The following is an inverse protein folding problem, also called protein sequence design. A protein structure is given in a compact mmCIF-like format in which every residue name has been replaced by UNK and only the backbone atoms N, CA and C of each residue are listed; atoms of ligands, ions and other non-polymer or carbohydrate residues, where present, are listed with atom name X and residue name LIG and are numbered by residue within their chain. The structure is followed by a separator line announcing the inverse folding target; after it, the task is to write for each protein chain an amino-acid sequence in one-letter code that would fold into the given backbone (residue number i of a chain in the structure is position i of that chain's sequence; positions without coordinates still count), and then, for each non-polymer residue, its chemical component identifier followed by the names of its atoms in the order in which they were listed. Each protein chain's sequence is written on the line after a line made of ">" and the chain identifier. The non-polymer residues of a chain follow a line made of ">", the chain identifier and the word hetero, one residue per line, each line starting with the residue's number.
data_IF_854298593083
#
_entry.id   IF_854298593083
#
_cell.length_a   1.000
_cell.length_b   1.000
_cell.length_c   1.000
_cell.angle_alpha   90.00
_cell.angle_beta   90.00
_cell.angle_gamma   90.00
#
_symmetry.space_group_name_H-M   'P 1'
#
loop_
_entity.id
_entity.type
_entity.pdbx_description
1 polymer ?
#
# COMPACT_ATOMS: atom_id res chain seq x y z
N UNK A 1 20.80 43.83 -65.85
CA UNK A 1 20.08 43.92 -67.47
C UNK A 1 19.86 42.02 -67.27
N UNK A 2 18.64 41.96 -68.30
CA UNK A 2 18.51 40.90 -68.28
C UNK A 2 18.39 39.61 -67.24
N UNK A 3 16.58 39.24 -66.77
CA UNK A 3 16.06 38.31 -67.25
C UNK A 3 16.60 36.91 -67.68
N UNK A 4 16.75 35.90 -66.66
CA UNK A 4 16.70 34.24 -67.82
C UNK A 4 15.32 33.17 -66.95
N UNK A 5 14.46 33.24 -67.54
CA UNK A 5 13.13 32.42 -66.81
C UNK A 5 13.64 31.09 -67.49
N UNK A 6 13.61 29.83 -66.38
CA UNK A 6 13.70 28.69 -66.39
C UNK A 6 12.48 27.99 -65.83
N UNK A 7 11.99 27.29 -66.67
CA UNK A 7 10.61 26.81 -66.57
C UNK A 7 10.72 25.15 -66.35
N UNK A 8 10.82 24.75 -65.33
CA UNK A 8 10.78 22.78 -65.01
C UNK A 8 9.15 22.87 -65.15
N UNK A 9 8.94 21.39 -66.02
CA UNK A 9 8.05 20.87 -66.15
C UNK A 9 7.84 20.00 -64.76
N UNK A 10 6.31 19.70 -64.31
CA UNK A 10 6.30 18.94 -63.72
C UNK A 10 5.56 17.26 -64.45
N UNK A 11 6.37 16.86 -63.61
CA UNK A 11 5.80 14.82 -64.32
C UNK A 11 4.85 14.41 -62.78
N UNK A 12 3.46 14.28 -63.92
CA UNK A 12 2.58 13.86 -62.53
C UNK A 12 3.03 12.32 -62.73
N UNK A 13 3.19 11.51 -61.50
CA UNK A 13 2.99 10.24 -61.52
C UNK A 13 2.17 10.03 -60.63
N UNK A 14 1.18 9.47 -61.49
CA UNK A 14 -0.40 8.39 -60.24
C UNK A 14 0.02 7.25 -60.16
N UNK A 15 0.67 7.19 -58.47
CA UNK A 15 0.52 5.42 -58.19
C UNK A 15 -0.87 5.72 -57.58
N UNK A 16 -1.79 4.88 -58.01
CA UNK A 16 -3.03 4.14 -57.30
C UNK A 16 -2.09 2.71 -56.83
N UNK A 17 -2.42 3.19 -55.27
CA UNK A 17 -2.29 1.91 -54.39
C UNK A 17 -2.94 2.36 -53.42
N UNK A 18 -4.16 1.82 -53.14
CA UNK A 18 -5.05 1.81 -52.26
C UNK A 18 -4.55 0.88 -50.96
N UNK A 19 -3.98 1.05 -50.31
CA UNK A 19 -3.86 0.49 -48.78
C UNK A 19 -4.99 1.00 -47.67
N UNK A 20 -6.07 0.09 -47.99
CA UNK A 20 -6.94 1.14 -46.60
C UNK A 20 -6.27 0.80 -45.24
N UNK A 21 -5.95 1.52 -44.63
CA UNK A 21 -5.46 1.56 -43.16
C UNK A 21 -6.94 1.68 -42.46
N UNK A 22 -7.27 0.06 -42.29
CA UNK A 22 -8.27 0.01 -41.06
C UNK A 22 -7.83 0.52 -39.92
N UNK A 23 -7.94 2.00 -39.15
CA UNK A 23 -8.03 2.24 -38.21
C UNK A 23 -8.64 1.52 -37.00
N UNK A 24 -7.80 0.23 -36.62
CA UNK A 24 -8.58 -0.07 -35.51
C UNK A 24 -9.58 0.91 -34.49
N UNK A 25 -10.36 0.95 -34.34
CA UNK A 25 -10.69 2.01 -32.89
C UNK A 25 -10.54 0.77 -31.52
N UNK A 26 -9.70 1.68 -31.15
CA UNK A 26 -9.51 0.37 -29.79
C UNK A 26 -10.32 0.87 -29.18
N UNK A 27 -11.04 -0.23 -29.14
CA UNK A 27 -12.65 -0.57 -28.01
C UNK A 27 -12.31 0.07 -26.61
N UNK A 28 -12.70 1.54 -26.29
CA UNK A 28 -12.66 1.87 -25.15
C UNK A 28 -12.85 0.62 -23.95
N UNK A 29 -12.27 0.05 -23.11
CA UNK A 29 -13.13 -0.96 -22.39
C UNK A 29 -13.06 -0.11 -20.90
N UNK A 30 -14.74 0.18 -21.39
CA UNK A 30 -15.96 0.66 -20.27
C UNK A 30 -14.91 0.06 -19.05
N UNK A 31 -14.36 1.29 -17.63
CA UNK A 31 -14.05 0.93 -16.74
C UNK A 31 -15.07 0.48 -16.12
N UNK A 32 -14.07 -0.31 -15.78
CA UNK A 32 -14.93 -1.84 -14.75
C UNK A 32 -14.66 -1.90 -13.58
N UNK A 33 -14.32 -0.44 -13.40
CA UNK A 33 -13.86 -0.64 -11.48
C UNK A 33 -14.93 0.71 -11.55
N UNK A 34 -15.41 0.58 -10.18
CA UNK A 34 -15.89 2.05 -9.39
C UNK A 34 -15.25 2.43 -7.97
N UNK A 35 -14.75 3.68 -8.26
CA UNK A 35 -14.33 4.10 -6.72
C UNK A 35 -15.18 4.22 -5.90
N UNK A 36 -14.80 3.55 -4.65
CA UNK A 36 -15.52 3.03 -3.29
C UNK A 36 -15.57 3.61 -2.29
N UNK A 37 -14.07 3.98 -1.76
CA UNK A 37 -13.36 4.75 -0.82
C UNK A 37 -12.33 5.36 -1.39
N UNK A 38 -12.00 6.64 -0.72
CA UNK A 38 -10.89 7.58 -0.88
C UNK A 38 -11.08 8.87 0.19
N UNK A 39 -9.88 8.77 0.75
CA UNK A 39 -8.87 9.93 1.61
C UNK A 39 -7.59 10.30 0.65
N UNK A 40 -8.16 11.67 0.24
CA UNK A 40 -6.78 12.70 -0.12
C UNK A 40 -6.15 13.30 0.95
N UNK A 41 -6.60 13.00 2.44
CA UNK A 41 -6.20 14.05 3.25
C UNK A 41 -6.01 15.63 3.41
N UNK A 42 -6.65 15.46 2.71
CA UNK A 42 -6.99 17.30 2.60
C UNK A 42 -7.46 17.86 3.53
N UNK A 43 -7.30 17.88 4.92
CA UNK A 43 -7.71 18.15 6.58
C UNK A 43 -6.86 19.97 6.35
N UNK A 44 -7.20 20.59 7.30
CA UNK A 44 -6.25 21.74 7.32
C UNK A 44 -4.71 21.45 8.50
N UNK A 45 -3.92 21.81 7.95
CA UNK A 45 -2.49 21.93 8.77
C UNK A 45 -2.80 21.51 10.53
N UNK A 46 -1.71 20.42 10.79
CA UNK A 46 -2.36 19.93 12.12
C UNK A 46 -3.34 19.25 12.79
N UNK A 47 -4.61 18.94 12.03
CA UNK A 47 -5.98 18.59 12.39
C UNK A 47 -5.35 16.78 12.34
N UNK A 48 -6.09 16.61 12.93
CA UNK A 48 -6.29 14.72 13.03
C UNK A 48 -6.70 14.53 11.94
N UNK A 49 -6.59 12.82 11.34
CA UNK A 49 -7.10 12.54 10.33
C UNK A 49 -9.26 12.55 10.73
N UNK A 50 -9.65 12.56 9.44
CA UNK A 50 -11.01 12.29 9.80
C UNK A 50 -11.40 10.91 10.94
N UNK A 51 -12.33 11.36 11.75
CA UNK A 51 -12.58 10.55 12.89
C UNK A 51 -14.00 9.70 12.47
N UNK A 52 -14.46 9.84 11.64
CA UNK A 52 -15.47 9.25 11.03
C UNK A 52 -15.30 8.26 10.14
N UNK A 53 -13.82 8.41 9.58
CA UNK A 53 -13.20 7.05 8.60
C UNK A 53 -12.06 6.41 9.83
N UNK A 54 -11.23 7.25 10.31
CA UNK A 54 -9.93 6.62 11.10
C UNK A 54 -9.83 6.76 12.51
N UNK A 55 -9.82 5.13 13.22
CA UNK A 55 -9.47 5.59 14.63
C UNK A 55 -7.94 5.06 14.86
N UNK A 56 -7.40 6.11 15.41
CA UNK A 56 -6.32 5.83 16.54
C UNK A 56 -5.86 4.21 17.00
N UNK A 57 -4.89 3.27 16.44
CA UNK A 57 -4.70 2.30 16.55
C UNK A 57 -4.58 1.95 18.53
N UNK A 58 -4.79 0.85 18.80
CA UNK A 58 -4.13 0.35 20.58
C UNK A 58 -2.51 0.25 20.23
N UNK A 59 -2.11 0.28 21.85
CA UNK A 59 -0.74 -0.37 22.20
C UNK A 59 -1.08 -1.87 22.63
N UNK A 60 -0.42 -2.66 22.10
CA UNK A 60 -0.81 -4.00 22.38
C UNK A 60 1.18 -4.64 22.79
N UNK A 61 1.47 -5.73 22.33
CA UNK A 61 2.67 -6.41 22.34
C UNK A 61 3.38 -6.27 21.68
N UNK A 62 2.63 -6.52 20.28
CA UNK A 62 3.20 -6.91 18.95
C UNK A 62 4.73 -5.87 18.20
N UNK A 63 4.95 -6.27 17.40
CA UNK A 63 6.82 -5.09 17.21
C UNK A 63 6.01 -4.10 16.94
N UNK A 64 4.89 -4.08 15.70
CA UNK A 64 4.51 -3.03 15.03
C UNK A 64 3.47 -2.08 15.86
N UNK A 65 3.12 -2.75 17.10
CA UNK A 65 2.01 -1.55 17.94
C UNK A 65 2.93 -1.53 19.47
N UNK A 66 3.82 -2.07 20.09
CA UNK A 66 4.26 -1.82 21.18
C UNK A 66 4.71 -0.22 21.99
N UNK A 67 4.64 0.30 20.83
CA UNK A 67 5.18 2.01 21.25
C UNK A 67 3.84 3.10 20.52
N UNK A 68 2.77 2.42 20.79
CA UNK A 68 1.54 3.35 19.16
C UNK A 68 1.25 4.30 20.43
N UNK A 69 1.18 5.20 20.08
CA UNK A 69 0.56 6.56 20.91
C UNK A 69 -0.37 7.41 20.32
N UNK A 70 -1.18 7.68 21.15
CA UNK A 70 -2.36 8.71 20.72
C UNK A 70 -2.01 10.07 20.86
N UNK A 71 -0.83 10.32 21.29
CA UNK A 71 0.02 12.02 21.07
C UNK A 71 -0.46 12.16 19.94
N UNK A 72 -0.37 13.72 19.43
CA UNK A 72 -1.09 14.41 18.50
C UNK A 72 -0.32 14.86 17.61
N UNK A 73 1.38 14.75 18.21
CA UNK A 73 2.55 14.43 17.46
C UNK A 73 3.16 13.60 16.32
N UNK A 74 2.21 12.17 16.63
CA UNK A 74 2.71 11.41 15.87
C UNK A 74 1.57 10.80 15.01
N UNK A 75 0.63 11.62 14.90
CA UNK A 75 -0.34 11.60 13.81
C UNK A 75 -0.97 12.88 13.44
N UNK A 76 -1.15 13.68 11.93
CA UNK A 76 -1.71 14.70 11.94
C UNK A 76 -1.32 14.97 10.59
N UNK A 77 -2.36 16.04 10.28
CA UNK A 77 -2.48 16.36 8.68
C UNK A 77 -1.45 17.70 8.25
N UNK A 78 -0.65 17.41 7.42
CA UNK A 78 0.45 18.53 6.50
C UNK A 78 0.49 18.36 5.67
N UNK A 79 0.01 19.82 5.32
CA UNK A 79 0.38 20.62 3.43
C UNK A 79 -0.49 19.12 2.84
N UNK A 80 -1.72 18.93 3.28
CA UNK A 80 -2.66 18.29 2.64
C UNK A 80 -2.34 16.23 2.53
N UNK A 81 -1.65 16.05 3.49
CA UNK A 81 -0.30 15.15 4.05
C UNK A 81 -1.24 14.33 4.77
N UNK A 82 -1.46 13.08 5.26
CA UNK A 82 -1.12 12.22 6.13
C UNK A 82 0.05 12.29 6.59
N UNK A 83 0.85 12.76 8.11
CA UNK A 83 1.89 12.07 8.37
C UNK A 83 1.80 11.22 9.69
N UNK A 84 3.04 10.85 9.50
CA UNK A 84 2.90 9.34 10.65
C UNK A 84 3.83 9.49 10.71
N UNK A 85 4.54 9.50 12.76
CA UNK A 85 5.92 9.59 12.85
C UNK A 85 5.91 8.35 14.05
N UNK A 86 7.35 8.42 14.15
CA UNK A 86 7.78 7.55 15.59
C UNK A 86 9.26 8.53 16.00
N UNK A 87 8.90 8.78 17.24
CA UNK A 87 9.54 10.04 17.59
C UNK A 87 9.42 9.74 19.44
N UNK A 88 11.05 10.39 20.03
CA UNK A 88 11.65 9.76 21.16
C UNK A 88 10.60 10.67 22.31
N UNK A 89 10.57 9.54 22.84
CA UNK A 89 9.46 9.80 23.95
C UNK A 89 9.95 10.61 25.20
N UNK A 90 9.91 11.92 25.66
CA UNK A 90 10.30 13.11 26.39
C UNK A 90 9.92 12.51 27.69
N UNK A 91 8.87 11.85 27.92
CA UNK A 91 8.10 11.20 29.06
C UNK A 91 8.00 9.96 29.37
N UNK A 92 9.42 9.15 29.78
CA UNK A 92 9.54 7.93 30.17
C UNK A 92 8.84 7.55 31.60
N UNK A 93 8.96 8.38 32.42
CA UNK A 93 8.47 8.40 33.65
C UNK A 93 7.06 8.25 33.74
N UNK A 94 6.54 8.89 33.17
CA UNK A 94 4.75 8.50 32.73
C UNK A 94 4.37 7.23 31.87
N UNK A 95 5.31 7.21 30.95
CA UNK A 95 4.87 6.29 29.73
C UNK A 95 6.28 5.32 29.55
N UNK A 96 6.66 4.01 29.62
CA UNK A 96 7.61 3.51 30.00
C UNK A 96 7.99 2.69 28.13
N UNK A 97 7.26 3.10 27.07
CA UNK A 97 8.21 3.16 25.63
C UNK A 97 9.02 4.19 25.59
N UNK A 98 9.90 3.69 24.92
CA UNK A 98 11.61 4.07 24.92
C UNK A 98 11.03 5.55 23.23
N UNK A 99 9.81 4.65 22.57
CA UNK A 99 9.96 5.85 21.72
C UNK A 99 7.94 5.98 21.50
N UNK A 100 7.16 7.18 20.88
CA UNK A 100 5.62 7.09 20.57
C UNK A 100 5.88 6.91 19.14
N UNK A 101 5.01 6.05 18.62
CA UNK A 101 4.31 5.71 17.25
C UNK A 101 3.53 5.82 17.00
N UNK A 102 2.81 6.60 15.56
CA UNK A 102 1.70 6.49 14.53
C UNK A 102 1.18 5.54 14.15
N UNK A 103 -0.35 5.24 14.82
CA UNK A 103 -1.01 4.27 13.91
C UNK A 103 -2.43 4.21 13.69
N UNK A 104 -2.98 4.43 12.62
CA UNK A 104 -4.65 4.48 12.45
C UNK A 104 -4.82 3.13 11.82
N UNK A 105 -6.29 3.15 12.30
CA UNK A 105 -7.13 2.17 11.18
C UNK A 105 -8.47 2.48 10.47
N UNK A 106 -9.47 2.07 9.76
CA UNK A 106 -10.56 1.94 9.75
C UNK A 106 -11.32 0.66 10.41
N UNK A 107 -10.56 -0.22 11.64
CA UNK A 107 -11.77 -0.94 12.35
C UNK A 107 -13.04 -0.22 12.72
N UNK A 108 -13.90 -1.47 12.25
CA UNK A 108 -15.00 -0.99 12.90
C UNK A 108 -15.70 0.01 12.42
N UNK A 109 -15.18 0.91 11.16
CA UNK A 109 -15.75 1.84 9.99
C UNK A 109 -16.12 1.70 9.13
N UNK A 110 -14.60 1.60 8.58
CA UNK A 110 -14.50 1.04 6.70
C UNK A 110 -14.19 -0.35 6.62
N UNK A 111 -14.31 -1.50 5.88
CA UNK A 111 -13.87 -2.70 5.61
C UNK A 111 -14.41 -3.00 4.03
N UNK A 112 -13.66 -3.55 3.42
CA UNK A 112 -13.64 -4.03 2.40
C UNK A 112 -13.55 -5.28 1.71
N UNK A 113 -14.11 -6.12 0.80
CA UNK A 113 -13.71 -7.10 0.47
C UNK A 113 -13.53 -7.01 -1.47
N UNK A 114 -12.92 -7.69 -1.79
CA UNK A 114 -11.86 -7.77 -3.15
C UNK A 114 -11.76 -6.46 -3.60
N UNK A 115 -11.02 -6.05 -4.57
CA UNK A 115 -11.05 -4.43 -5.53
C UNK A 115 -9.45 -4.42 -5.55
N UNK A 116 -9.48 -3.42 -5.58
CA UNK A 116 -7.62 -2.50 -5.96
C UNK A 116 -7.76 -1.79 -4.78
N UNK A 117 -7.16 -1.27 -4.28
CA UNK A 117 -6.41 -0.72 -3.34
C UNK A 117 -5.21 -0.04 -3.73
N UNK A 118 -5.12 1.31 -3.54
CA UNK A 118 -4.11 2.05 -4.15
C UNK A 118 -3.93 3.24 -2.86
N UNK A 119 -2.74 3.39 -2.47
CA UNK A 119 -1.89 4.13 -1.77
C UNK A 119 -0.64 4.58 -2.34
N UNK A 120 -0.53 6.29 -1.97
CA UNK A 120 0.49 7.20 -2.31
C UNK A 120 1.37 7.14 -0.93
N UNK A 121 2.16 6.82 -0.91
CA UNK A 121 3.70 7.21 -0.08
C UNK A 121 4.68 7.44 -0.05
N UNK A 122 5.36 8.04 0.78
CA UNK A 122 6.93 8.10 1.23
C UNK A 122 7.50 8.05 2.37
N UNK A 123 8.45 7.27 2.47
CA UNK A 123 9.24 7.48 4.00
C UNK A 123 10.74 8.04 3.95
N UNK A 124 11.25 8.09 5.53
CA UNK A 124 12.68 8.27 4.93
C UNK A 124 13.09 7.00 5.24
N UNK A 125 14.69 7.00 4.87
CA UNK A 125 15.54 5.73 5.13
C UNK A 125 16.57 5.89 5.73
N UNK A 126 15.63 5.32 7.24
CA UNK A 126 16.99 5.38 8.49
C UNK A 126 16.75 3.72 9.05
N UNK A 127 18.22 3.09 9.68
CA UNK A 127 17.91 2.51 10.51
C UNK A 127 16.98 1.94 11.69
N UNK A 128 16.19 0.68 11.42
CA UNK A 128 14.96 1.10 12.57
C UNK A 128 13.91 1.48 12.02
N UNK A 129 13.78 1.96 10.91
CA UNK A 129 12.27 2.34 10.22
C UNK A 129 11.44 1.18 9.54
N UNK A 130 10.56 1.49 10.01
CA UNK A 130 9.34 0.32 9.87
C UNK A 130 7.60 0.75 9.55
N UNK A 131 7.45 1.81 8.44
CA UNK A 131 6.27 2.62 8.18
C UNK A 131 5.52 0.54 7.34
N UNK A 132 4.44 1.20 7.31
CA UNK A 132 3.12 -0.39 6.92
C UNK A 132 2.42 0.62 6.16
N UNK A 133 1.52 0.15 5.20
CA UNK A 133 0.11 0.07 4.81
C UNK A 133 0.21 -1.10 4.35
N UNK A 134 -1.38 -1.50 5.57
CA UNK A 134 -1.68 -2.90 5.52
C UNK A 134 -2.87 -3.25 5.79
N UNK A 135 -3.61 -4.62 5.50
CA UNK A 135 -5.04 -4.88 5.97
C UNK A 135 -4.88 -5.85 6.74
N UNK A 136 -5.70 -5.56 7.71
CA UNK A 136 -6.45 -6.65 8.77
C UNK A 136 -7.42 -7.16 9.00
N UNK A 137 -7.77 -8.47 8.73
CA UNK A 137 -9.76 -9.15 9.03
C UNK A 137 -10.36 -8.44 9.94
N UNK A 138 -11.74 -7.77 9.39
CA UNK A 138 -12.77 -7.22 9.76
C UNK A 138 -13.15 -8.43 10.39
N UNK A 139 -12.81 -8.44 12.25
CA UNK A 139 -13.67 -10.29 12.62
C UNK A 139 -15.30 -9.43 12.96
N UNK A 140 -15.59 -10.31 13.57
CA UNK A 140 -17.47 -9.78 13.59
C UNK A 140 -17.22 -10.52 15.40
N UNK A 141 -17.74 -9.29 16.08
CA UNK A 141 -17.87 -10.03 17.83
C UNK A 141 -17.79 -11.42 17.78
N UNK A 142 -17.34 -12.12 18.65
CA UNK A 142 -17.40 -13.63 19.16
C UNK A 142 -16.80 -14.69 18.35
N UNK A 143 -16.56 -13.76 16.82
CA UNK A 143 -15.96 -15.36 16.17
C UNK A 143 -14.54 -15.15 16.10
N UNK A 144 -13.70 -16.28 16.26
CA UNK A 144 -12.39 -16.50 16.02
C UNK A 144 -12.56 -17.27 15.09
N UNK A 145 -12.21 -16.03 13.65
CA UNK A 145 -11.63 -16.46 12.48
C UNK A 145 -10.55 -16.61 12.29
N UNK A 146 -10.30 -17.60 11.36
CA UNK A 146 -8.47 -17.98 10.95
C UNK A 146 -7.95 -16.82 10.45
N UNK A 147 -6.77 -16.71 10.97
CA UNK A 147 -5.68 -15.43 10.72
C UNK A 147 -5.57 -14.55 9.27
N UNK A 148 -5.79 -13.39 8.82
CA UNK A 148 -5.63 -13.21 7.36
C UNK A 148 -4.87 -11.95 7.54
N UNK A 149 -3.69 -11.61 6.92
CA UNK A 149 -3.31 -9.83 6.52
C UNK A 149 -2.55 -9.93 5.70
N UNK A 150 -3.04 -8.91 4.39
CA UNK A 150 -2.45 -8.40 3.28
C UNK A 150 -1.60 -7.10 3.68
N UNK A 151 -0.37 -7.62 3.49
CA UNK A 151 0.77 -6.13 3.56
C UNK A 151 0.78 -5.60 2.25
N UNK A 152 0.11 -4.25 2.11
CA UNK A 152 0.26 -3.65 0.71
C UNK A 152 1.64 -3.07 0.58
N UNK A 153 2.40 -2.80 1.60
CA UNK A 153 3.50 -2.19 1.38
C UNK A 153 4.15 -2.49 2.62
N UNK A 154 5.31 -2.71 3.20
CA UNK A 154 6.11 -2.65 4.18
C UNK A 154 7.62 -2.15 3.91
N UNK A 155 8.32 -1.32 4.48
CA UNK A 155 10.18 -1.16 4.69
C UNK A 155 10.14 -1.06 5.50
N UNK A 156 11.75 -1.68 5.54
CA UNK A 156 12.45 -1.95 6.55
C UNK A 156 14.00 -1.22 6.83
N UNK A 157 14.31 -0.80 7.83
CA UNK A 157 15.21 -0.26 8.40
C UNK A 157 15.98 0.93 7.02
N UNK A 158 17.32 1.05 6.84
CA UNK A 158 17.97 1.74 5.90
C UNK A 158 18.03 1.34 4.49
N UNK A 159 17.37 0.47 4.05
CA UNK A 159 17.11 -0.66 2.89
C UNK A 159 15.82 0.45 1.56
N UNK A 160 16.53 0.62 0.63
CA UNK A 160 15.33 1.19 -0.66
C UNK A 160 14.71 0.06 -1.57
N UNK A 161 13.99 -0.67 -0.48
CA UNK A 161 13.43 -1.60 -1.26
C UNK A 161 11.85 -1.51 -0.51
N UNK A 162 10.60 -2.31 -1.01
CA UNK A 162 9.37 -1.98 -0.33
C UNK A 162 9.68 -3.71 -0.39
N UNK A 163 8.53 -4.34 0.23
CA UNK A 163 8.09 -5.28 0.77
C UNK A 163 6.81 -6.03 0.56
N UNK A 164 6.13 -6.81 0.24
CA UNK A 164 4.65 -7.08 -0.06
C UNK A 164 4.70 -8.40 0.76
N UNK A 165 3.86 -8.37 1.49
CA UNK A 165 3.87 -9.75 2.46
C UNK A 165 2.21 -10.04 1.81
N UNK A 166 1.65 -11.41 2.80
CA UNK A 166 0.53 -12.11 3.06
C UNK A 166 0.74 -12.90 3.96
N UNK A 167 0.10 -12.78 5.02
CA UNK A 167 0.21 -13.93 6.39
C UNK A 167 -1.59 -14.82 6.58
N UNK A 168 -1.16 -15.83 6.62
CA UNK A 168 -3.28 -17.08 6.65
C UNK A 168 -2.35 -17.33 7.39
N UNK A 169 -3.48 -18.07 8.79
CA UNK A 169 -3.55 -19.41 9.54
C UNK A 169 -2.82 -20.49 9.49
N UNK A 170 -2.61 -20.95 7.81
CA UNK A 170 -1.81 -21.84 7.38
C UNK A 170 -0.15 -21.46 7.59
N UNK A 171 0.19 -20.09 7.28
CA UNK A 171 1.85 -19.70 6.77
C UNK A 171 2.31 -19.41 8.39
N UNK A 172 1.32 -19.21 9.27
CA UNK A 172 1.32 -18.94 10.74
C UNK A 172 1.90 -20.40 11.42
N UNK A 173 1.03 -21.30 11.12
CA UNK A 173 1.20 -22.42 12.11
C UNK A 173 2.26 -23.23 11.58
N UNK A 174 2.70 -23.22 10.00
CA UNK A 174 3.93 -23.75 9.52
C UNK A 174 4.90 -23.17 9.20
N UNK A 175 5.57 -22.11 10.14
CA UNK A 175 6.37 -21.63 9.05
C UNK A 175 7.86 -22.42 8.15
N UNK A 176 7.66 -23.29 7.88
CA UNK A 176 8.32 -24.17 7.22
C UNK A 176 7.31 -24.12 5.56
N UNK A 177 6.26 -23.62 5.38
CA UNK A 177 5.34 -24.34 4.77
C UNK A 177 5.95 -24.13 2.76
N UNK A 178 6.82 -23.87 2.65
CA UNK A 178 7.81 -23.38 1.22
C UNK A 178 6.55 -22.87 0.04
N UNK A 179 5.39 -21.92 0.88
CA UNK A 179 4.79 -21.05 -0.33
C UNK A 179 5.75 -19.60 -0.49
N UNK A 180 5.55 -19.70 -1.80
CA UNK A 180 6.33 -17.96 -1.70
C UNK A 180 5.21 -16.84 -1.31
N UNK A 181 4.99 -16.26 0.20
CA UNK A 181 4.39 -15.18 0.66
C UNK A 181 4.84 -13.84 0.67
N UNK A 182 6.39 -13.43 0.40
CA UNK A 182 7.10 -12.50 0.47
C UNK A 182 7.70 -12.02 -0.82
N UNK A 183 7.22 -10.68 -1.45
CA UNK A 183 7.62 -10.10 -2.78
C UNK A 183 7.96 -8.53 -2.56
N UNK A 184 9.74 -8.72 -2.91
CA UNK A 184 10.44 -7.43 -2.86
C UNK A 184 10.52 -6.54 -4.23
N UNK A 185 10.79 -5.34 -4.29
CA UNK A 185 11.01 -4.49 -5.19
C UNK A 185 11.90 -3.50 -4.66
N UNK A 186 12.92 -3.17 -5.48
CA UNK A 186 14.18 -2.05 -5.16
C UNK A 186 13.60 -0.73 -6.15
N UNK A 187 12.94 0.09 -4.95
CA UNK A 187 12.27 1.10 -5.07
C UNK A 187 13.37 2.30 -4.19
N UNK A 188 13.13 3.37 -4.73
CA UNK A 188 13.41 4.94 -4.17
C UNK A 188 12.63 5.03 -2.83
N UNK A 189 12.56 4.38 -1.51
CA UNK A 189 10.99 4.80 -0.89
C UNK A 189 11.27 6.24 0.07
N UNK A 190 12.16 7.18 -0.79
CA UNK A 190 12.21 8.66 -0.14
C UNK A 190 11.36 9.06 -1.38
N UNK A 191 10.93 9.10 -2.33
CA UNK A 191 10.32 9.40 -3.16
C UNK A 191 8.81 8.64 -3.36
N UNK A 192 7.72 9.67 -3.85
CA UNK A 192 6.45 9.52 -4.06
C UNK A 192 5.89 7.93 -4.87
N UNK A 193 5.51 7.26 -4.35
CA UNK A 193 5.24 5.85 -5.43
C UNK A 193 3.88 5.79 -4.80
N UNK A 194 3.25 4.59 -6.15
CA UNK A 194 1.92 4.31 -6.10
C UNK A 194 2.32 3.10 -5.57
N UNK A 195 1.82 2.25 -4.52
CA UNK A 195 1.99 1.07 -3.79
C UNK A 195 0.60 0.27 -3.59
N UNK A 196 0.15 -1.00 -4.22
CA UNK A 196 -1.05 -1.44 -4.49
C UNK A 196 -1.53 -2.76 -4.80
N UNK A 197 -2.64 -3.02 -4.53
CA UNK A 197 -3.52 -4.46 -4.84
C UNK A 197 -4.40 -4.42 -5.60
N UNK A 198 -4.33 -5.37 -6.55
CA UNK A 198 -5.56 -6.52 -6.79
C UNK A 198 -6.24 -7.40 -6.40
N UNK A 199 -6.96 -7.50 -5.33
CA UNK A 199 -7.39 -8.74 -4.74
C UNK A 199 -8.45 -9.38 -5.57
N UNK A 200 -8.42 -10.68 -6.02
CA UNK A 200 -9.98 -11.31 -6.11
C UNK A 200 -10.19 -12.34 -5.48
N UNK A 201 -11.06 -13.28 -5.24
CA UNK A 201 -11.71 -14.55 -4.84
C UNK A 201 -10.37 -15.56 -5.15
N UNK A 202 -9.34 -15.18 -6.03
CA UNK A 202 -8.57 -16.53 -6.22
C UNK A 202 -7.27 -16.05 -6.35
N UNK A 203 -6.67 -14.77 -5.92
CA UNK A 203 -5.30 -14.06 -6.00
C UNK A 203 -5.04 -12.82 -5.50
N UNK A 204 -4.57 -12.71 -4.84
CA UNK A 204 -3.79 -10.99 -4.74
C UNK A 204 -2.39 -10.87 -5.02
N UNK A 205 -2.66 -9.37 -5.88
CA UNK A 205 -1.57 -9.23 -6.77
C UNK A 205 -0.83 -8.15 -6.14
N UNK A 206 0.40 -7.61 -6.07
CA UNK A 206 0.86 -6.28 -5.89
C UNK A 206 1.68 -5.65 -6.52
N UNK A 207 1.29 -4.04 -6.84
CA UNK A 207 1.85 -3.45 -7.86
C UNK A 207 2.38 -2.11 -7.19
N UNK A 208 3.82 -1.71 -7.67
CA UNK A 208 4.38 -0.55 -7.68
C UNK A 208 4.76 0.23 -8.89
N UNK A 209 3.92 1.18 -8.81
CA UNK A 209 4.13 2.23 -10.06
C UNK A 209 2.82 1.61 -11.33
N UNK A 210 2.12 0.60 -10.58
CA UNK A 210 1.65 0.04 -12.08
C UNK A 210 2.17 -1.37 -12.86
N UNK A 211 3.66 -1.46 -12.00
CA UNK A 211 4.41 -2.47 -12.62
C UNK A 211 3.80 -3.56 -11.53
N UNK A 212 4.07 -5.06 -11.72
CA UNK A 212 3.63 -6.04 -11.48
C UNK A 212 4.71 -6.76 -10.23
N UNK A 213 4.91 -7.05 -9.15
CA UNK A 213 5.78 -7.06 -8.19
C UNK A 213 5.48 -8.17 -7.40
N UNK A 214 4.27 -9.33 -7.55
CA UNK A 214 4.05 -10.65 -6.93
C UNK A 214 2.96 -10.63 -7.44
N UNK A 215 2.58 -12.08 -6.83
CA UNK A 215 0.83 -12.75 -6.99
C UNK A 215 0.97 -13.74 -5.95
N UNK A 216 -0.13 -14.03 -5.25
CA UNK A 216 0.18 -14.76 -4.55
C UNK A 216 -1.63 -15.54 -4.71
N UNK A 217 -1.39 -17.14 -4.55
CA UNK A 217 -2.83 -17.41 -5.37
C UNK A 217 -3.79 -18.15 -4.47
N UNK A 218 -4.99 -18.27 -4.02
CA UNK A 218 -5.53 -19.44 -3.75
C UNK A 218 -5.15 -20.82 -4.16
N UNK A 219 -5.27 -21.68 -3.50
CA UNK A 219 -4.77 -23.16 -3.92
C UNK A 219 -6.05 -23.66 -4.16
N UNK A 220 -5.28 -24.34 -5.19
CA UNK A 220 -6.68 -25.85 -5.88
C UNK A 220 -6.47 -26.66 -4.63
N UNK A 221 -5.80 -26.81 -4.18
CA UNK A 221 -5.57 -28.12 -2.97
C UNK A 221 -6.21 -28.01 -2.07
N UNK A 222 -7.26 -29.10 -1.87
CA UNK A 222 -8.57 -28.62 -0.73
C UNK A 222 -7.33 -29.50 0.66
N UNK A 223 -6.93 -29.78 0.96
CA UNK A 223 -6.13 -29.99 2.76
C UNK A 223 -5.29 -28.54 2.86
N UNK A 224 -5.09 -28.20 1.97
CA UNK A 224 -4.27 -26.64 2.05
C UNK A 224 -5.51 -25.02 2.58
N UNK A 225 -6.38 -25.53 1.69
CA UNK A 225 -7.60 -24.50 1.96
C UNK A 225 -8.64 -24.76 3.37
N UNK A 226 -8.18 -26.23 3.70
CA UNK A 226 -8.99 -26.95 5.04
C UNK A 226 -8.19 -26.40 6.79
N UNK A 227 -6.62 -25.99 5.99
CA UNK A 227 -5.80 -25.51 6.55
C UNK A 227 -5.41 -24.34 6.40
N UNK A 228 -6.32 -23.41 6.14
CA UNK A 228 -6.35 -22.05 6.37
C UNK A 228 -5.33 -21.20 4.85
N UNK A 229 -4.71 -22.31 4.10
CA UNK A 229 -3.55 -21.28 3.00
C UNK A 229 -4.83 -20.29 2.03
N UNK A 230 -5.95 -20.01 2.45
CA UNK A 230 -6.76 -19.02 1.83
C UNK A 230 -7.66 -18.19 3.03
N UNK A 231 -7.54 -17.47 3.44
CA UNK A 231 -8.31 -16.27 4.47
C UNK A 231 -8.67 -15.37 3.92
N UNK A 232 -8.77 -15.07 2.80
CA UNK A 232 -9.13 -13.42 2.37
C UNK A 232 -10.22 -13.84 1.61
N UNK A 233 -11.00 -14.39 2.14
CA UNK A 233 -12.98 -14.09 1.49
C UNK A 233 -13.58 -13.58 2.81
N UNK A 234 -13.45 -12.11 3.15
CA UNK A 234 -14.09 -11.95 4.37
C UNK A 234 -13.66 -10.15 3.91
N UNK A 235 -14.35 -9.50 4.66
CA UNK A 235 -13.80 -8.07 4.95
C UNK A 235 -12.75 -7.77 5.78
N UNK A 236 -12.45 -7.34 4.94
CA UNK A 236 -10.57 -6.21 5.63
C UNK A 236 -10.58 -4.73 5.56
N UNK A 237 -10.20 -4.52 6.78
CA UNK A 237 -10.07 -2.99 7.20
C UNK A 237 -8.58 -2.79 7.10
N UNK A 238 -8.32 -1.31 7.15
CA UNK A 238 -6.97 -0.27 6.53
C UNK A 238 -6.52 -0.31 7.95
N UNK A 239 -4.72 0.03 7.56
CA UNK A 239 -3.93 0.13 8.86
C UNK A 239 -2.94 1.07 8.02
N UNK A 240 -2.15 2.17 8.37
CA UNK A 240 -1.79 2.79 8.37
C UNK A 240 -0.62 3.25 9.47
N UNK A 241 0.78 3.35 9.12
CA UNK A 241 1.42 3.33 10.17
C UNK A 241 2.83 3.84 10.12
N UNK A 242 3.29 4.59 10.84
CA UNK A 242 5.26 4.50 11.32
C UNK A 242 5.47 3.83 12.31
N UNK A 243 5.81 2.68 12.50
CA UNK A 243 6.45 1.91 14.10
C UNK A 243 7.42 1.65 13.60
N UNK A 244 8.94 1.41 14.31
CA UNK A 244 10.01 0.62 14.40
C UNK A 244 10.27 -0.67 14.46
N UNK A 245 11.51 -1.20 14.36
CA UNK A 245 11.58 -2.38 14.28
C UNK A 245 12.34 -2.55 16.03
N UNK A 246 12.04 -3.43 16.02
CA UNK A 246 12.90 -4.09 17.66
C UNK A 246 13.79 -5.68 17.38
N UNK A 247 14.76 -5.40 16.22
CA UNK A 247 15.24 -6.65 15.92
C UNK A 247 15.35 -7.67 14.76
N UNK A 248 13.94 -8.04 14.92
CA UNK A 248 14.04 -9.21 14.44
C UNK A 248 13.71 -9.13 13.12
N UNK A 249 13.32 -8.03 12.19
CA UNK A 249 12.83 -7.59 11.21
C UNK A 249 14.23 -6.70 11.02
N UNK A 250 15.72 -7.16 11.55
CA UNK A 250 17.20 -6.59 11.07
C UNK A 250 17.40 -5.30 11.90
N UNK A 251 16.50 -4.73 12.79
CA UNK A 251 16.75 -3.14 12.66
C UNK A 251 16.41 -2.89 14.25
N UNK A 252 17.30 -2.68 15.03
CA UNK A 252 16.94 -1.58 16.43
C UNK A 252 17.02 -0.42 15.92
N UNK A 253 15.83 0.55 16.28
CA UNK A 253 15.98 2.22 16.16
C UNK A 253 16.88 2.76 16.83
N UNK A 254 17.28 3.30 16.46
CA UNK A 254 17.83 5.11 17.09
C UNK A 254 16.38 5.68 18.03
N UNK A 255 16.67 5.64 19.33
CA UNK A 255 15.62 5.91 19.76
C UNK A 255 15.56 7.75 20.07
N UNK A 256 16.93 8.32 19.45
CA UNK A 256 16.75 9.70 19.38
C UNK A 256 16.41 10.71 18.42
N UNK A 257 16.09 9.69 17.00
CA UNK A 257 15.56 10.07 15.62
C UNK A 257 14.28 10.25 15.74
N UNK A 258 13.68 10.68 14.98
CA UNK A 258 11.98 11.19 14.36
C UNK A 258 12.43 10.12 12.77
N UNK A 259 11.18 9.45 13.01
CA UNK A 259 11.08 8.23 12.06
C UNK A 259 9.72 8.99 11.46
N UNK A 260 9.49 9.37 10.19
CA UNK A 260 8.56 10.01 9.25
C UNK A 260 7.97 9.21 7.83
N UNK A 261 6.67 9.31 8.18
CA UNK A 261 5.78 8.69 6.80
C UNK A 261 4.86 9.60 6.54
N UNK A 262 4.89 9.82 5.07
CA UNK A 262 3.77 10.35 4.51
C UNK A 262 2.84 9.63 3.18
N UNK A 263 1.57 9.69 3.63
CA UNK A 263 0.40 9.34 2.97
C UNK A 263 -0.47 10.61 1.95
N UNK A 264 0.00 10.55 0.86
CA UNK A 264 -0.64 11.46 -0.07
C UNK A 264 -2.20 11.34 -0.33
N UNK A 265 -2.14 9.68 -0.46
CA UNK A 265 -3.80 9.59 -0.81
C UNK A 265 -4.09 8.39 -0.42
N UNK A 266 -5.22 7.44 -0.32
CA UNK A 266 -5.64 5.81 -0.57
C UNK A 266 -6.83 5.94 -1.18
N UNK A 267 -7.00 4.95 -1.98
CA UNK A 267 -7.92 4.98 -2.94
C UNK A 267 -8.70 3.69 -3.09
N UNK A 268 -9.60 3.06 -3.02
CA UNK A 268 -10.23 1.73 -3.36
C UNK A 268 -11.14 1.81 -4.22
N UNK A 269 -11.05 0.75 -5.49
CA UNK A 269 -11.70 0.50 -6.25
C UNK A 269 -12.23 -0.64 -6.45
N UNK A 270 -13.55 -0.98 -6.39
CA UNK A 270 -14.25 -2.64 -6.66
C UNK A 270 -14.92 -2.63 -8.46
N UNK A 271 -15.09 -3.46 -8.46
CA UNK A 271 -15.99 -4.39 -10.25
C UNK A 271 -17.24 -3.79 -10.18
N UNK A 272 -17.75 -2.96 -10.66
CA UNK A 272 -19.31 -2.74 -11.07
C UNK A 272 -19.72 -4.08 -11.28
#
# INVERSE_FOLDING_TARGET
>A
MKKSLLMFLFFLVLFLGGDSFQTQAKKKTKDRYKLVFCDEFNLCDGSQPDTAIWSRCQRYNSQWNRWVSDSKDVIYIKRGKLVCRAIPNSNEKGDTAKMLTGAIWTRNKFAFQYGRLLVRMKTNVITGNFPAAWLGRQQKDGNKAPYGEIDVVEMFGSKQESNHNIHTQYTLDNPKHGLRTSFKHDVDVTKWHVYGIEWTPKYVKWLVDGRLVGIYYKSSDKELLKKHQWTFDDKFFILLNQSVGNGAHGMIPDITKTYETKFDWIRIYQKK
#
